data_IF_999706954590
#
_entry.id   IF_999706954590
#
_cell.length_a   1.000
_cell.length_b   1.000
_cell.length_c   1.000
_cell.angle_alpha   90.00
_cell.angle_beta   90.00
_cell.angle_gamma   90.00
#
_symmetry.space_group_name_H-M   'P 1'
#
loop_
_entity.id
_entity.type
_entity.pdbx_description
1 polymer ?
#
# COMPACT_ATOMS: atom_id res chain seq x y z
N UNK A 1 -9.88 3.74 -8.06
CA UNK A 1 -9.22 3.04 -8.40
C UNK A 1 -8.73 2.59 -7.29
N UNK A 2 -8.46 1.05 -6.59
CA UNK A 2 -7.76 1.09 -5.47
C UNK A 2 -6.78 -0.43 -5.88
N UNK A 3 -5.50 0.02 -5.65
CA UNK A 3 -4.72 -0.86 -6.02
C UNK A 3 -3.77 -1.58 -4.71
N UNK A 4 -3.53 -2.80 -4.45
CA UNK A 4 -2.90 -3.51 -3.42
C UNK A 4 -2.15 -4.40 -3.68
N UNK A 5 -1.40 -5.00 -2.87
CA UNK A 5 -0.90 -6.14 -2.85
C UNK A 5 -1.09 -7.45 -1.68
N UNK A 6 -1.23 -8.92 -2.18
CA UNK A 6 -1.83 -9.91 -1.89
C UNK A 6 -1.64 -11.25 -1.73
N UNK A 7 -1.65 -11.71 -0.89
CA UNK A 7 -0.93 -13.48 -1.05
C UNK A 7 -2.46 -14.21 -1.42
N UNK A 8 -2.49 -15.30 -2.40
CA UNK A 8 -3.13 -16.03 -2.82
C UNK A 8 -2.74 -17.46 -2.45
N UNK A 9 -2.80 -18.31 -1.56
CA UNK A 9 -1.94 -19.18 -0.83
C UNK A 9 -0.36 -18.62 -0.67
N UNK A 10 0.84 -19.48 -0.95
CA UNK A 10 2.01 -18.93 -1.25
C UNK A 10 2.57 -17.92 -2.14
N UNK A 11 1.50 -17.96 -2.82
CA UNK A 11 1.72 -16.75 -4.17
C UNK A 11 1.28 -15.10 -4.06
N UNK A 12 2.40 -14.40 -3.78
CA UNK A 12 2.50 -12.45 -4.01
C UNK A 12 1.78 -12.67 -5.39
N UNK A 13 0.61 -11.67 -5.54
CA UNK A 13 0.80 -10.74 -6.40
C UNK A 13 0.02 -9.42 -5.91
N UNK A 14 0.21 -8.75 -6.88
CA UNK A 14 -0.61 -7.36 -6.53
C UNK A 14 -2.02 -7.22 -7.64
N UNK A 15 -2.56 -5.81 -7.63
CA UNK A 15 -4.26 -6.05 -8.04
C UNK A 15 -4.72 -4.93 -7.74
N UNK A 16 -6.23 -4.83 -8.11
CA UNK A 16 -7.12 -3.91 -8.29
C UNK A 16 -8.11 -4.32 -7.31
N UNK A 17 -8.69 -3.70 -6.31
CA UNK A 17 -9.67 -3.94 -5.28
C UNK A 17 -10.82 -2.97 -5.32
N UNK A 18 -11.73 -3.65 -5.65
CA UNK A 18 -13.51 -2.92 -5.84
C UNK A 18 -14.71 -3.86 -5.13
N UNK A 19 -15.13 -3.62 -4.66
CA UNK A 19 -16.51 -4.13 -4.12
C UNK A 19 -16.35 -5.51 -3.12
N UNK A 20 -15.16 -5.67 -2.45
CA UNK A 20 -15.06 -7.01 -1.61
C UNK A 20 -14.42 -7.99 -2.76
N UNK A 21 -13.79 -7.67 -4.18
CA UNK A 21 -13.34 -8.40 -4.89
C UNK A 21 -11.82 -7.69 -5.04
N UNK A 22 -10.95 -8.81 -5.68
CA UNK A 22 -9.12 -8.77 -5.67
C UNK A 22 -9.32 -9.20 -7.00
N UNK A 23 -8.82 -8.20 -7.96
CA UNK A 23 -8.44 -8.72 -9.81
C UNK A 23 -6.85 -8.67 -9.60
N UNK A 24 -6.71 -9.73 -10.14
CA UNK A 24 -5.10 -10.24 -10.03
C UNK A 24 -4.79 -9.52 -11.14
N UNK A 25 -3.47 -8.03 -11.41
CA UNK A 25 -3.32 -7.72 -11.88
C UNK A 25 -2.41 -7.77 -13.15
N UNK A 26 -1.33 -8.62 -12.62
CA UNK A 26 -0.30 -9.27 -13.14
C UNK A 26 -0.54 -10.27 -14.36
N UNK A 27 -1.81 -11.22 -14.03
CA UNK A 27 -1.70 -12.26 -15.52
C UNK A 27 -2.79 -11.43 -16.00
N UNK A 28 -3.30 -10.50 -15.53
CA UNK A 28 -4.82 -9.83 -16.72
C UNK A 28 -3.61 -8.84 -17.54
N UNK A 29 -2.92 -8.02 -16.68
CA UNK A 29 -1.77 -7.34 -17.54
C UNK A 29 -1.30 -8.54 -18.85
N UNK A 30 -0.85 -9.49 -18.44
CA UNK A 30 0.00 -10.00 -19.53
C UNK A 30 -1.18 -11.11 -20.53
N UNK A 31 -2.56 -11.19 -20.21
CA UNK A 31 -3.36 -11.45 -21.19
C UNK A 31 -3.44 -10.16 -22.13
N UNK A 32 -3.83 -9.06 -21.19
CA UNK A 32 -3.74 -8.25 -22.19
C UNK A 32 -2.81 -7.38 -23.12
N UNK A 33 -1.33 -8.08 -23.60
CA UNK A 33 -0.37 -7.56 -24.20
C UNK A 33 0.57 -6.75 -23.52
N UNK A 34 0.34 -6.92 -22.20
CA UNK A 34 0.93 -5.37 -21.67
C UNK A 34 2.35 -6.20 -20.79
N UNK A 35 3.07 -5.17 -20.77
CA UNK A 35 4.29 -5.73 -19.70
C UNK A 35 3.91 -6.06 -18.34
N UNK A 36 3.56 -7.57 -18.06
CA UNK A 36 3.20 -7.92 -16.61
C UNK A 36 4.22 -7.89 -15.66
N UNK A 37 4.48 -6.87 -15.49
CA UNK A 37 5.14 -6.04 -13.86
C UNK A 37 5.01 -7.67 -12.82
N UNK A 38 5.98 -8.02 -12.42
CA UNK A 38 5.88 -9.02 -11.11
C UNK A 38 5.28 -8.46 -10.24
N UNK A 39 5.53 -7.23 -9.68
CA UNK A 39 5.00 -6.52 -8.37
C UNK A 39 4.80 -5.20 -8.65
N UNK A 40 3.66 -4.47 -8.01
CA UNK A 40 3.44 -3.18 -8.25
C UNK A 40 4.57 -1.97 -8.07
N UNK A 41 5.73 -2.22 -7.35
CA UNK A 41 6.73 -1.79 -7.42
C UNK A 41 7.21 -1.16 -8.63
N UNK A 42 7.33 -2.81 -9.36
CA UNK A 42 7.90 -3.01 -10.63
C UNK A 42 7.07 -2.00 -12.11
N UNK A 43 6.07 -2.10 -11.21
CA UNK A 43 4.72 -1.41 -12.79
C UNK A 43 4.99 0.07 -12.31
N UNK A 44 5.19 0.73 -11.03
CA UNK A 44 5.46 1.91 -11.02
C UNK A 44 6.79 2.70 -12.10
N UNK A 45 7.60 1.74 -11.58
CA UNK A 45 8.87 1.72 -12.03
C UNK A 45 9.18 2.56 -13.45
N UNK A 46 8.68 1.07 -14.21
CA UNK A 46 8.37 1.01 -15.72
C UNK A 46 7.42 2.21 -16.57
N UNK A 47 6.60 3.13 -15.23
CA UNK A 47 5.95 3.94 -16.03
C UNK A 47 4.36 3.37 -16.33
N UNK A 48 4.21 2.42 -15.44
CA UNK A 48 2.87 2.05 -15.23
C UNK A 48 1.70 3.18 -14.23
N UNK A 49 0.81 3.19 -15.06
CA UNK A 49 -0.53 4.19 -14.73
C UNK A 49 -1.43 3.61 -15.19
N UNK A 50 -2.39 4.57 -13.81
CA UNK A 50 -3.93 3.63 -13.85
C UNK A 50 -4.75 3.96 -15.55
N UNK A 51 -3.83 3.97 -16.43
CA UNK A 51 -4.52 4.17 -17.60
C UNK A 51 -4.06 2.92 -18.21
N UNK A 52 -2.84 2.51 -18.32
CA UNK A 52 -2.67 0.74 -18.76
C UNK A 52 -3.27 0.01 -17.95
N UNK A 53 -3.77 0.25 -16.93
CA UNK A 53 -4.69 -0.89 -15.99
C UNK A 53 -5.69 -0.59 -16.86
N UNK A 54 -6.90 0.75 -17.09
CA UNK A 54 -8.13 0.87 -17.72
C UNK A 54 -7.68 0.12 -19.23
N UNK A 55 -6.94 0.20 -19.84
CA UNK A 55 -6.57 -0.11 -21.02
C UNK A 55 -6.75 -1.68 -20.94
N UNK A 56 -5.86 -2.46 -20.29
CA UNK A 56 -5.97 -3.79 -19.77
C UNK A 56 -7.39 -4.25 -19.79
N UNK A 57 -8.08 -3.77 -19.26
CA UNK A 57 -9.74 -3.72 -18.22
C UNK A 57 -10.04 -3.52 -19.46
N UNK A 58 -9.73 -2.69 -21.08
CA UNK A 58 -11.34 -2.86 -22.06
C UNK A 58 -10.93 -3.83 -22.56
N UNK A 59 -9.56 -4.90 -22.72
CA UNK A 59 -8.87 -5.89 -24.05
C UNK A 59 -9.51 -6.99 -23.43
N UNK A 60 -9.10 -7.06 -21.88
CA UNK A 60 -9.36 -8.32 -21.77
C UNK A 60 -10.61 -8.47 -20.07
N UNK A 61 -11.43 -9.38 -20.62
CA UNK A 61 -12.55 -9.63 -19.21
C UNK A 61 -11.84 -10.05 -17.99
N UNK A 62 -11.98 -8.95 -16.94
CA UNK A 62 -11.63 -9.37 -15.48
C UNK A 62 -11.95 -10.41 -15.36
N UNK A 63 -13.22 -10.86 -15.20
CA UNK A 63 -13.69 -11.61 -14.35
C UNK A 63 -12.92 -13.20 -13.94
N UNK A 64 -12.18 -13.33 -15.56
CA UNK A 64 -11.27 -14.03 -15.34
C UNK A 64 -9.81 -14.68 -14.77
N UNK A 65 -10.08 -13.58 -13.86
CA UNK A 65 -8.56 -12.93 -12.73
C UNK A 65 -9.05 -12.21 -11.66
N UNK A 66 -10.56 -12.25 -10.92
CA UNK A 66 -10.81 -11.96 -10.28
C UNK A 66 -11.02 -13.22 -9.21
N UNK A 67 -10.19 -12.73 -8.13
CA UNK A 67 -10.69 -13.94 -6.07
C UNK A 67 -11.70 -13.03 -5.16
N UNK A 68 -12.44 -14.32 -4.43
CA UNK A 68 -13.10 -13.58 -3.74
C UNK A 68 -12.01 -13.03 -2.49
N UNK A 69 -12.23 -11.73 -1.78
CA UNK A 69 -11.77 -11.39 -0.79
C UNK A 69 -10.77 -11.78 0.27
N UNK A 70 -11.88 -13.21 0.56
CA UNK A 70 -11.75 -13.77 1.42
C UNK A 70 -10.75 -15.10 1.35
N UNK A 71 -10.63 -15.43 0.24
CA UNK A 71 -9.64 -16.13 -0.19
C UNK A 71 -8.27 -15.44 -0.21
N UNK A 72 -7.80 -13.84 -0.21
CA UNK A 72 -6.70 -14.03 -0.08
C UNK A 72 -6.02 -12.78 1.30
N UNK A 73 -4.74 -12.74 1.59
CA UNK A 73 -4.73 -11.84 2.76
C UNK A 73 -3.68 -10.96 1.79
N UNK A 74 -4.33 -9.57 2.47
CA UNK A 74 -4.04 -8.38 2.05
C UNK A 74 -2.57 -8.12 2.77
N UNK A 75 -1.34 -7.43 1.58
CA UNK A 75 -0.41 -7.48 2.49
C UNK A 75 -0.55 -5.56 2.22
N UNK A 76 0.85 -4.98 2.81
CA UNK A 76 0.87 -3.70 2.60
C UNK A 76 1.54 -3.52 0.65
N UNK A 77 0.61 -1.97 0.24
CA UNK A 77 0.61 -2.30 -1.36
C UNK A 77 1.78 -2.02 -1.80
N UNK A 78 3.10 -1.52 -1.09
CA UNK A 78 4.14 -1.71 -0.88
C UNK A 78 5.39 -2.38 0.03
N UNK A 79 4.91 -3.65 -0.15
CA UNK A 79 5.92 -4.65 1.05
C UNK A 79 7.54 -4.51 0.79
N UNK A 80 7.90 -3.84 0.04
CA UNK A 80 9.53 -3.94 -0.29
C UNK A 80 9.85 -2.60 -0.85
N UNK A 81 9.97 -1.79 0.07
CA UNK A 81 10.35 0.18 -0.58
C UNK A 81 12.07 0.33 -0.03
N UNK A 82 12.55 0.85 -1.09
CA UNK A 82 13.88 0.96 -0.63
C UNK A 82 13.61 2.31 0.88
N UNK A 83 12.92 2.86 1.11
CA UNK A 83 12.66 4.11 1.94
C UNK A 83 11.43 4.14 2.17
N UNK A 84 11.34 4.66 3.56
CA UNK A 84 10.35 5.51 4.13
C UNK A 84 11.01 6.51 4.73
N UNK A 85 10.38 7.84 3.61
CA UNK A 85 10.35 9.05 3.97
C UNK A 85 9.46 9.72 4.80
N UNK A 86 9.44 9.79 6.37
CA UNK A 86 8.53 10.49 7.33
C UNK A 86 7.97 11.58 7.77
N UNK A 87 7.30 12.65 7.17
CA UNK A 87 7.23 13.62 7.96
C UNK A 87 6.65 14.00 9.15
N UNK A 88 7.44 14.57 10.68
CA UNK A 88 6.84 15.18 11.51
C UNK A 88 6.00 16.05 11.75
N UNK A 89 5.27 16.51 12.63
CA UNK A 89 4.33 17.69 12.39
C UNK A 89 4.09 18.40 11.75
N UNK A 90 3.45 17.81 11.13
CA UNK A 90 3.04 18.62 9.24
C UNK A 90 1.75 18.82 9.67
N UNK A 91 0.93 19.01 10.99
CA UNK A 91 -0.16 19.17 11.59
C UNK A 91 -0.22 20.48 12.97
N UNK A 92 -0.72 21.63 11.84
CA UNK A 92 -0.36 22.59 13.28
C UNK A 92 -1.51 22.18 14.53
N UNK A 93 -2.67 21.89 14.69
CA UNK A 93 -3.34 22.08 15.74
C UNK A 93 -2.47 20.73 16.11
N UNK A 94 -1.97 19.51 15.97
CA UNK A 94 -0.96 18.92 16.39
C UNK A 94 0.05 19.40 17.03
N UNK A 95 0.90 20.15 16.05
CA UNK A 95 2.21 20.89 16.91
C UNK A 95 1.72 21.86 17.91
N UNK A 96 0.20 22.46 17.71
CA UNK A 96 0.11 23.28 19.15
C UNK A 96 -0.54 22.35 20.41
N UNK A 97 -1.07 21.62 19.89
CA UNK A 97 -1.26 20.06 21.39
C UNK A 97 0.05 19.95 21.86
N UNK A 98 0.97 19.94 20.90
CA UNK A 98 2.27 19.38 22.01
C UNK A 98 3.33 20.89 22.57
N UNK A 99 2.68 21.97 22.33
CA UNK A 99 3.39 22.76 22.80
C UNK A 99 4.64 23.07 22.30
N UNK A 100 4.75 22.81 20.89
CA UNK A 100 5.92 23.03 20.56
C UNK A 100 6.16 24.78 19.59
N UNK A 101 7.30 24.85 19.14
CA UNK A 101 7.38 25.74 18.56
C UNK A 101 7.17 25.65 16.78
N UNK A 102 6.89 26.69 16.50
CA UNK A 102 6.97 26.72 14.62
C UNK A 102 7.90 26.03 14.42
N UNK A 103 7.97 24.97 13.15
CA UNK A 103 8.93 24.49 12.29
C UNK A 103 9.01 25.23 11.09
N UNK A 104 9.68 26.42 10.73
CA UNK A 104 9.81 27.02 9.13
C UNK A 104 10.09 25.73 8.07
N UNK A 105 10.37 24.57 8.18
CA UNK A 105 10.94 23.65 7.50
C UNK A 105 10.13 22.42 7.86
N UNK A 106 10.13 21.51 6.74
CA UNK A 106 9.48 19.93 7.21
C UNK A 106 10.51 19.50 8.01
N UNK A 107 9.85 18.90 9.14
CA UNK A 107 10.30 17.57 9.59
C UNK A 107 10.90 16.39 8.94
N UNK A 108 11.88 15.59 8.84
CA UNK A 108 12.02 15.05 8.20
C UNK A 108 12.43 13.74 9.19
N UNK A 109 12.34 12.38 8.79
CA UNK A 109 12.63 11.26 9.62
C UNK A 109 12.52 9.80 8.80
N UNK A 110 13.30 9.05 9.01
CA UNK A 110 12.95 7.64 8.87
C UNK A 110 12.34 6.18 9.23
N UNK A 111 11.80 5.76 8.80
CA UNK A 111 11.37 4.43 9.81
C UNK A 111 11.99 3.59 8.70
N UNK A 112 12.31 2.10 9.43
CA UNK A 112 13.47 0.99 8.74
C UNK A 112 11.58 0.10 7.74
N UNK A 113 12.08 -0.19 6.46
CA UNK A 113 11.31 -0.44 5.42
C UNK A 113 10.89 -1.88 6.24
N UNK A 114 11.40 -2.80 6.60
CA UNK A 114 11.18 -4.11 8.07
C UNK A 114 9.91 -3.81 8.56
N UNK A 115 9.76 -2.27 9.43
CA UNK A 115 8.63 -1.72 10.07
C UNK A 115 7.58 -1.69 9.07
N UNK A 116 7.66 -2.08 8.22
CA UNK A 116 6.06 -1.96 7.24
C UNK A 116 4.83 -3.06 7.59
N UNK A 117 3.87 -3.60 7.79
CA UNK A 117 3.40 -4.84 7.87
C UNK A 117 1.85 -4.29 7.04
N UNK A 118 0.95 -5.98 7.26
CA UNK A 118 -0.01 -5.61 5.80
C UNK A 118 -0.96 -4.88 6.76
N UNK A 119 -2.30 -4.56 6.18
CA UNK A 119 -3.51 -3.85 7.38
C UNK A 119 -4.34 -4.73 8.72
N UNK A 120 -4.13 -6.12 8.39
CA UNK A 120 -4.76 -7.08 8.87
C UNK A 120 -3.55 -7.92 9.88
N UNK A 121 -2.46 -7.50 10.01
CA UNK A 121 -1.37 -7.52 10.11
C UNK A 121 -1.54 -7.21 12.17
N UNK A 122 -0.76 -8.15 13.15
CA UNK A 122 -0.61 -7.68 14.37
C UNK A 122 0.48 -6.86 14.73
N UNK A 123 0.28 -5.95 15.61
CA UNK A 123 1.46 -4.86 15.92
C UNK A 123 1.88 -5.53 17.19
N UNK A 124 3.00 -6.04 17.07
CA UNK A 124 3.75 -6.77 18.38
C UNK A 124 4.53 -5.09 19.38
N UNK A 125 3.82 -5.28 20.65
CA UNK A 125 4.30 -4.26 21.62
C UNK A 125 6.01 -5.28 21.91
N UNK A 126 6.62 -4.02 21.97
CA UNK A 126 8.13 -4.68 22.19
C UNK A 126 8.12 -5.21 23.89
N UNK A 127 8.78 -5.81 24.62
CA UNK A 127 9.31 -6.25 26.04
C UNK A 127 10.36 -4.81 26.59
N UNK A 128 9.51 -4.24 27.13
CA UNK A 128 9.84 -2.87 28.25
C UNK A 128 9.23 -1.86 27.86
N UNK A 129 8.30 -1.57 27.26
CA UNK A 129 7.82 -0.75 26.46
C UNK A 129 6.52 -0.29 27.64
N UNK A 130 6.58 0.89 28.30
CA UNK A 130 5.67 1.72 29.48
C UNK A 130 4.42 2.21 28.20
N UNK A 131 4.62 2.81 27.11
CA UNK A 131 3.53 3.17 26.44
C UNK A 131 4.13 3.20 25.26
N UNK A 132 2.75 2.86 24.19
CA UNK A 132 2.85 2.99 22.70
C UNK A 132 1.61 4.03 22.62
N UNK A 133 1.63 4.52 21.05
CA UNK A 133 1.35 5.79 20.87
C UNK A 133 0.82 5.61 19.47
N UNK A 134 -0.66 5.65 18.74
CA UNK A 134 -0.61 5.79 17.13
C UNK A 134 -0.89 7.44 16.93
N UNK A 135 -0.20 6.93 15.70
CA UNK A 135 -0.41 8.44 14.65
C UNK A 135 -0.93 8.48 13.52
N UNK A 136 -2.51 9.08 13.90
CA UNK A 136 -3.32 9.14 13.06
C UNK A 136 -4.08 10.65 13.10
N UNK A 137 -4.51 11.48 11.86
CA UNK A 137 -5.30 11.84 11.78
C UNK A 137 -6.48 11.72 11.96
N UNK A 138 -7.08 11.89 13.05
CA UNK A 138 -9.28 11.22 13.19
C UNK A 138 -9.38 12.44 11.93
N UNK A 139 -10.12 11.71 11.08
CA UNK A 139 -11.07 12.61 10.46
C UNK A 139 -12.17 12.73 11.51
N UNK A 140 -12.27 14.26 11.78
CA UNK A 140 -13.34 14.74 11.61
C UNK A 140 -14.48 14.55 10.31
#
# INVERSE_FOLDING_TARGET
MRVGTFLHGDRQSWSLIEDGRVVDLQPLLSAAGMPAAEDLRGFLTQGGSAGHIADALRRVDRERFTLPRADVRLLAPLPNPSKIVCMGLNFEDYRQILGLEYLAVPQLFLKAPSAIIGPDAAIEIPQGTDRSSMSSRSAR
#
